data_IF_283843142052
#
_entry.id   IF_283843142052
#
_cell.length_a   1.000
_cell.length_b   1.000
_cell.length_c   1.000
_cell.angle_alpha   90.00
_cell.angle_beta   90.00
_cell.angle_gamma   90.00
#
_symmetry.space_group_name_H-M   'P 1'
#
loop_
_entity.id
_entity.type
_entity.pdbx_description
1 polymer ?
#
# COMPACT_ATOMS: atom_id res chain seq x y z
N UNK A 1 -24.65 -31.06 -12.06
CA UNK A 1 -23.76 -30.01 -12.85
C UNK A 1 -23.15 -29.56 -11.86
N UNK A 2 -21.56 -30.33 -11.98
CA UNK A 2 -20.15 -30.18 -11.13
C UNK A 2 -20.44 -28.79 -10.97
N UNK A 3 -20.20 -28.00 -10.21
CA UNK A 3 -19.66 -26.29 -9.66
C UNK A 3 -17.62 -26.10 -10.48
N UNK A 4 -17.53 -25.50 -11.84
CA UNK A 4 -16.56 -25.82 -12.17
C UNK A 4 -15.68 -25.15 -11.26
N UNK A 5 -14.52 -24.98 -10.73
CA UNK A 5 -13.58 -24.82 -9.88
C UNK A 5 -13.15 -23.49 -9.88
N UNK A 6 -14.23 -22.77 -9.06
CA UNK A 6 -13.63 -21.00 -8.96
C UNK A 6 -12.19 -20.56 -9.26
N UNK A 7 -12.47 -19.71 -9.96
CA UNK A 7 -11.27 -18.92 -10.05
C UNK A 7 -10.52 -18.49 -8.43
N UNK A 8 -9.08 -18.96 -8.85
CA UNK A 8 -8.29 -18.32 -7.42
C UNK A 8 -7.96 -17.28 -7.81
N UNK A 9 -9.07 -15.98 -7.14
CA UNK A 9 -9.16 -14.73 -7.45
C UNK A 9 -9.08 -13.91 -6.10
N UNK A 10 -8.38 -12.80 -5.81
CA UNK A 10 -8.66 -11.94 -4.28
C UNK A 10 -9.23 -10.49 -4.58
N UNK A 11 -9.84 -10.15 -4.37
CA UNK A 11 -10.01 -8.31 -3.78
C UNK A 11 -11.75 -8.29 -4.80
N UNK A 12 -11.91 -9.38 -5.97
CA UNK A 12 -12.89 -8.81 -6.54
C UNK A 12 -13.25 -9.77 -7.19
N UNK A 13 -14.63 -9.85 -7.73
CA UNK A 13 -15.63 -11.11 -8.33
C UNK A 13 -14.73 -11.65 -10.08
N UNK A 14 -14.43 -12.67 -10.05
CA UNK A 14 -14.22 -12.90 -11.95
C UNK A 14 -14.91 -12.85 -13.20
N UNK A 15 -16.53 -12.38 -12.77
CA UNK A 15 -17.22 -11.55 -13.43
C UNK A 15 -16.49 -10.26 -13.81
N UNK A 16 -16.17 -9.70 -12.96
CA UNK A 16 -15.48 -8.01 -13.08
C UNK A 16 -14.60 -7.75 -13.74
N UNK A 17 -13.62 -9.00 -13.43
CA UNK A 17 -11.73 -9.05 -13.85
C UNK A 17 -12.88 -9.18 -15.41
N UNK A 18 -13.14 -10.63 -15.66
CA UNK A 18 -13.98 -10.30 -17.59
C UNK A 18 -14.34 -9.18 -18.19
N UNK A 19 -15.10 -8.41 -17.55
CA UNK A 19 -15.93 -7.00 -18.23
C UNK A 19 -14.85 -6.24 -18.15
N UNK A 20 -13.87 -6.11 -16.95
CA UNK A 20 -12.94 -5.37 -16.84
C UNK A 20 -11.04 -5.36 -18.40
N UNK A 21 -11.72 -6.79 -18.82
CA UNK A 21 -10.83 -6.91 -19.70
C UNK A 21 -11.49 -7.12 -21.30
N UNK A 22 -12.71 -7.14 -20.93
CA UNK A 22 -13.31 -7.40 -22.74
C UNK A 22 -13.24 -5.35 -23.13
N UNK A 23 -13.36 -5.10 -21.58
CA UNK A 23 -13.82 -3.39 -21.92
C UNK A 23 -12.79 -2.16 -22.04
N UNK A 24 -11.00 -2.70 -21.62
CA UNK A 24 -10.02 -2.66 -21.34
C UNK A 24 -10.18 -1.39 -19.94
N UNK A 25 -10.96 -1.70 -18.93
CA UNK A 25 -11.76 -0.80 -17.83
C UNK A 25 -10.09 -0.89 -17.14
N UNK A 26 -9.42 -0.33 -16.97
CA UNK A 26 -8.12 0.13 -15.65
C UNK A 26 -8.76 -0.03 -14.21
N UNK A 27 -9.82 0.69 -14.12
CA UNK A 27 -10.51 0.86 -12.85
C UNK A 27 -11.83 0.36 -12.50
N UNK A 28 -12.43 -0.97 -12.82
CA UNK A 28 -13.48 -1.47 -12.95
C UNK A 28 -14.35 -1.61 -11.74
N UNK A 29 -13.98 -0.94 -10.36
CA UNK A 29 -14.68 -0.86 -9.43
C UNK A 29 -14.16 -1.66 -8.26
N UNK A 30 -14.13 -1.39 -6.86
CA UNK A 30 -13.14 -1.78 -5.76
C UNK A 30 -11.78 -1.71 -5.18
N UNK A 31 -11.19 -2.65 -4.57
CA UNK A 31 -9.64 -2.22 -4.18
C UNK A 31 -8.98 -2.94 -4.57
N UNK A 32 -9.00 -3.35 -6.06
CA UNK A 32 -7.99 -4.34 -7.28
C UNK A 32 -7.73 -5.82 -6.23
N UNK A 33 -7.51 -6.53 -7.32
CA UNK A 33 -7.63 -7.78 -7.65
C UNK A 33 -6.71 -8.31 -7.88
N UNK A 34 -6.03 -9.52 -7.71
CA UNK A 34 -5.46 -10.45 -8.25
C UNK A 34 -5.48 -11.77 -8.07
N UNK A 35 -5.11 -13.03 -9.15
CA UNK A 35 -5.27 -14.55 -9.10
C UNK A 35 -5.27 -15.51 -10.42
N UNK A 36 -5.65 -16.38 -10.27
CA UNK A 36 -5.69 -16.96 -11.73
C UNK A 36 -7.48 -16.74 -12.08
N UNK A 37 -7.35 -16.76 -13.75
CA UNK A 37 -8.71 -16.98 -14.13
C UNK A 37 -8.44 -17.99 -15.26
N UNK A 38 -9.58 -18.67 -14.99
CA UNK A 38 -9.64 -20.13 -16.29
C UNK A 38 -10.12 -19.42 -17.44
N UNK A 39 -10.89 -18.57 -17.98
CA UNK A 39 -11.74 -18.41 -18.88
C UNK A 39 -11.30 -16.56 -19.17
N UNK A 40 -10.31 -16.23 -19.47
CA UNK A 40 -10.00 -14.98 -19.76
C UNK A 40 -10.78 -14.24 -21.07
N UNK A 41 -11.22 -13.86 -21.34
CA UNK A 41 -11.78 -13.00 -22.80
C UNK A 41 -10.55 -12.80 -24.03
N UNK A 42 -10.93 -13.06 -25.26
CA UNK A 42 -10.00 -13.28 -25.85
C UNK A 42 -8.79 -14.06 -25.75
N UNK A 43 -8.56 -14.83 -24.79
CA UNK A 43 -7.35 -15.79 -24.68
C UNK A 43 -7.09 -17.04 -24.62
N UNK A 44 -6.40 -18.00 -25.31
CA UNK A 44 -6.65 -19.33 -24.73
C UNK A 44 -5.75 -19.59 -24.08
N UNK A 45 -6.76 -20.62 -23.10
CA UNK A 45 -5.94 -21.29 -22.04
C UNK A 45 -6.62 -20.26 -20.25
N UNK A 46 -6.06 -20.69 -18.99
CA UNK A 46 -6.08 -20.09 -18.16
C UNK A 46 -4.66 -18.83 -17.89
N UNK A 47 -5.32 -17.70 -17.32
CA UNK A 47 -3.94 -16.67 -17.24
C UNK A 47 -4.26 -16.29 -15.32
N UNK A 48 -3.10 -15.60 -15.10
CA UNK A 48 -2.82 -15.15 -14.08
C UNK A 48 -2.99 -13.58 -14.78
N UNK A 49 -3.59 -12.34 -13.54
CA UNK A 49 -4.14 -11.38 -13.91
C UNK A 49 -3.86 -10.31 -12.50
N UNK A 50 -3.69 -9.25 -13.06
CA UNK A 50 -3.26 -8.42 -11.69
C UNK A 50 -3.40 -6.69 -12.31
N UNK A 51 -4.03 -6.25 -10.80
CA UNK A 51 -5.01 -5.01 -11.36
C UNK A 51 -3.96 -3.72 -11.63
N UNK A 52 -4.14 -2.31 -11.99
CA UNK A 52 -3.40 -1.93 -12.28
C UNK A 52 -2.50 -0.87 -11.55
N UNK A 53 -2.72 -1.29 -10.33
CA UNK A 53 -2.13 -0.44 -9.29
C UNK A 53 -1.23 -1.96 -8.08
N UNK A 54 -1.66 -2.97 -8.65
CA UNK A 54 -0.82 -4.40 -8.44
C UNK A 54 -1.21 -4.38 -6.68
N UNK A 55 -2.56 -3.71 -6.34
CA UNK A 55 -3.08 -3.31 -5.20
C UNK A 55 -2.82 -5.18 -4.44
N UNK A 56 -3.61 -6.59 -4.96
CA UNK A 56 -3.38 -7.74 -4.78
C UNK A 56 -2.20 -8.21 -5.17
N UNK A 57 -0.38 -8.35 -4.01
CA UNK A 57 -0.03 -9.42 -4.05
C UNK A 57 -0.17 -10.65 -4.98
N UNK A 58 1.00 -10.96 -6.54
CA UNK A 58 0.64 -12.07 -6.61
C UNK A 58 1.77 -12.01 -7.52
N UNK A 59 2.45 -13.36 -7.11
CA UNK A 59 3.99 -14.17 -7.38
C UNK A 59 4.02 -15.35 -8.54
N UNK A 60 4.83 -15.29 -8.97
CA UNK A 60 5.11 -16.54 -9.55
C UNK A 60 6.80 -17.35 -10.24
N UNK A 61 6.91 -18.23 -10.06
CA UNK A 61 8.45 -18.30 -10.47
C UNK A 61 8.65 -17.95 -11.90
N UNK A 62 10.17 -16.78 -11.16
CA UNK A 62 10.69 -16.32 -12.51
C UNK A 62 10.89 -16.88 -13.57
N UNK A 63 11.46 -18.40 -13.62
CA UNK A 63 11.59 -19.19 -14.84
C UNK A 63 9.64 -18.90 -15.52
N UNK A 64 9.02 -18.95 -14.78
CA UNK A 64 7.52 -19.61 -15.60
C UNK A 64 7.07 -18.25 -15.97
N UNK A 65 7.26 -16.83 -15.58
CA UNK A 65 6.17 -15.54 -15.74
C UNK A 65 6.20 -15.58 -17.30
N UNK A 66 7.20 -15.74 -17.67
CA UNK A 66 7.64 -15.29 -19.34
C UNK A 66 8.54 -16.63 -20.22
N UNK A 67 7.39 -17.87 -19.84
CA UNK A 67 8.35 -19.30 -20.82
C UNK A 67 9.02 -19.44 -21.63
N UNK A 68 8.98 -18.02 -23.06
CA UNK A 68 8.81 -17.92 -24.03
C UNK A 68 10.87 -17.01 -23.94
N UNK A 69 10.65 -16.44 -23.07
CA UNK A 69 12.32 -15.55 -22.52
C UNK A 69 13.31 -16.94 -21.67
N UNK A 70 12.30 -17.24 -20.95
CA UNK A 70 13.24 -18.05 -20.02
C UNK A 70 13.73 -19.48 -20.46
N UNK A 71 13.09 -20.00 -21.70
CA UNK A 71 13.82 -21.14 -21.70
C UNK A 71 13.12 -22.68 -20.54
N UNK A 72 11.98 -22.22 -20.19
CA UNK A 72 11.35 -23.06 -19.37
C UNK A 72 10.91 -24.71 -20.27
N UNK A 73 10.91 -25.57 -19.25
CA UNK A 73 10.43 -26.71 -19.77
C UNK A 73 9.32 -26.78 -20.82
N UNK A 74 9.20 -27.57 -21.86
CA UNK A 74 8.19 -27.38 -22.45
C UNK A 74 6.58 -27.83 -21.60
N UNK A 75 5.44 -26.81 -21.31
CA UNK A 75 4.60 -27.15 -20.48
C UNK A 75 4.72 -27.04 -19.12
N UNK A 76 5.42 -25.96 -18.92
CA UNK A 76 5.56 -25.41 -17.69
C UNK A 76 4.87 -23.97 -17.90
N UNK A 77 4.02 -23.24 -17.22
CA UNK A 77 3.45 -22.14 -17.51
C UNK A 77 3.29 -21.21 -16.23
N UNK A 78 2.72 -19.98 -16.10
CA UNK A 78 2.73 -19.14 -15.19
C UNK A 78 1.32 -19.85 -14.35
N UNK A 79 0.76 -20.41 -15.02
CA UNK A 79 -0.51 -20.42 -14.59
C UNK A 79 -0.83 -21.89 -13.73
N UNK A 80 0.25 -22.85 -14.07
CA UNK A 80 0.29 -24.08 -13.40
C UNK A 80 0.45 -24.35 -11.42
N UNK A 81 -0.69 -25.50 -11.33
CA UNK A 81 -0.85 -25.19 -9.50
C UNK A 81 0.63 -24.72 -8.74
N UNK A 82 1.77 -24.69 -9.20
CA UNK A 82 2.88 -25.13 -7.95
C UNK A 82 3.80 -23.74 -8.64
N UNK A 83 3.61 -22.95 -10.11
CA UNK A 83 4.38 -22.19 -10.30
C UNK A 83 3.64 -20.40 -10.14
N UNK A 84 2.82 -20.24 -9.05
CA UNK A 84 2.78 -19.37 -8.63
C UNK A 84 1.45 -19.24 -7.36
N UNK A 85 1.55 -18.25 -6.29
CA UNK A 85 0.94 -18.27 -5.49
C UNK A 85 1.29 -16.66 -5.12
N UNK A 86 0.18 -16.32 -4.11
CA UNK A 86 0.16 -14.94 -3.11
C UNK A 86 0.92 -14.95 -2.10
N UNK A 87 1.40 -15.92 -1.54
CA UNK A 87 2.61 -15.79 -0.96
C UNK A 87 4.05 -15.99 -1.42
N UNK A 88 4.49 -14.84 -1.47
CA UNK A 88 5.68 -15.11 -1.69
C UNK A 88 6.66 -16.26 -1.18
N UNK A 89 6.55 -16.42 -0.36
CA UNK A 89 7.62 -17.39 0.73
C UNK A 89 7.27 -19.06 0.04
N UNK A 90 5.80 -19.01 -0.46
CA UNK A 90 5.61 -20.52 -0.88
C UNK A 90 6.31 -21.02 -2.45
N UNK A 91 7.36 -20.13 -2.69
CA UNK A 91 8.11 -20.04 -3.94
C UNK A 91 9.66 -20.12 -3.70
N UNK A 92 9.95 -20.34 -4.67
CA UNK A 92 11.46 -21.14 -4.49
C UNK A 92 12.27 -19.23 -5.40
N UNK A 93 12.00 -18.95 -6.30
CA UNK A 93 12.31 -17.62 -6.94
C UNK A 93 11.19 -16.76 -7.22
N UNK A 94 10.37 -16.38 -6.20
CA UNK A 94 9.41 -15.35 -6.78
C UNK A 94 9.52 -14.28 -6.99
N UNK A 95 8.70 -14.08 -8.47
CA UNK A 95 8.77 -12.64 -8.83
C UNK A 95 7.21 -12.30 -9.35
N UNK A 96 6.95 -10.48 -8.82
CA UNK A 96 5.48 -10.56 -8.95
C UNK A 96 5.31 -10.12 -10.39
N UNK A 97 3.75 -10.64 -10.54
CA UNK A 97 3.00 -10.65 -11.46
C UNK A 97 3.16 -8.92 -11.97
N UNK A 98 3.13 -8.27 -12.93
CA UNK A 98 3.89 -6.95 -13.41
C UNK A 98 1.87 -6.05 -12.77
N UNK A 99 1.96 -5.01 -12.27
CA UNK A 99 1.08 -4.60 -11.71
C UNK A 99 0.08 -3.83 -13.43
N UNK A 100 -0.93 -3.99 -13.61
CA UNK A 100 -2.02 -4.01 -14.76
C UNK A 100 -1.62 -5.00 -16.19
N UNK A 101 -1.16 -6.39 -15.83
CA UNK A 101 -1.13 -7.50 -16.69
C UNK A 101 -1.43 -8.54 -16.76
N UNK A 102 -1.63 -9.12 -17.62
CA UNK A 102 -1.90 -10.83 -18.09
C UNK A 102 -0.70 -11.47 -18.09
N UNK A 103 -0.09 -12.12 -17.24
CA UNK A 103 0.67 -13.07 -17.74
C UNK A 103 0.22 -14.96 -17.98
N UNK A 104 0.63 -15.34 -19.21
CA UNK A 104 0.43 -16.60 -19.86
C UNK A 104 1.42 -17.11 -19.82
N UNK A 105 0.95 -18.74 -20.90
CA UNK A 105 1.90 -19.44 -21.35
C UNK A 105 2.75 -19.05 -23.16
N UNK A 106 1.99 -17.83 -23.09
CA UNK A 106 2.28 -17.03 -24.85
C UNK A 106 3.28 -16.08 -24.03
N UNK A 107 3.43 -15.63 -22.39
CA UNK A 107 4.75 -14.04 -22.07
C UNK A 107 3.39 -13.48 -20.44
N UNK A 108 3.86 -13.00 -20.92
CA UNK A 108 3.04 -11.11 -20.07
C UNK A 108 2.87 -10.26 -20.96
N UNK A 109 1.45 -9.86 -20.88
CA UNK A 109 0.93 -8.53 -21.33
C UNK A 109 0.70 -7.67 -21.04
N UNK A 110 0.72 -6.18 -20.65
CA UNK A 110 0.59 -5.21 -20.27
C UNK A 110 -0.94 -4.85 -20.40
N UNK A 111 -2.38 -5.18 -19.69
CA UNK A 111 -3.61 -5.20 -20.63
C UNK A 111 -4.14 -3.70 -20.10
N UNK A 112 -3.30 -3.14 -19.04
CA UNK A 112 -4.02 -1.66 -18.28
C UNK A 112 -3.11 -0.63 -18.06
N UNK A 113 -3.07 0.37 -18.22
CA UNK A 113 -2.66 1.48 -17.84
C UNK A 113 -2.99 2.40 -16.81
N UNK A 114 -2.85 3.23 -16.24
CA UNK A 114 -3.16 4.26 -14.95
C UNK A 114 -3.61 5.12 -16.21
N UNK A 115 -5.34 5.73 -16.02
CA UNK A 115 -6.13 6.85 -16.60
C UNK A 115 -5.02 8.19 -16.81
N UNK A 116 -4.78 8.40 -17.99
CA UNK A 116 -3.66 9.75 -18.11
C UNK A 116 -4.49 11.03 -19.08
N UNK A 117 -6.05 11.65 -18.55
CA UNK A 117 -6.79 12.16 -19.16
C UNK A 117 -6.33 13.76 -18.41
N UNK A 118 -6.72 14.42 -19.13
CA UNK A 118 -6.44 15.92 -18.69
C UNK A 118 -7.05 16.48 -17.62
N UNK A 119 -6.70 17.17 -16.74
CA UNK A 119 -7.26 17.77 -15.63
C UNK A 119 -8.65 18.32 -15.75
N UNK A 120 -9.23 17.95 -14.61
CA UNK A 120 -10.77 18.18 -14.58
C UNK A 120 -10.42 19.69 -14.27
N UNK A 121 -11.45 20.06 -14.58
CA UNK A 121 -11.92 22.19 -13.69
C UNK A 121 -12.19 21.47 -11.94
N UNK A 122 -11.34 22.37 -11.44
CA UNK A 122 -11.20 22.12 -10.02
C UNK A 122 -12.67 22.08 -9.28
N UNK A 123 -13.88 22.48 -9.87
CA UNK A 123 -14.76 22.98 -8.86
C UNK A 123 -15.45 20.99 -9.00
N UNK A 124 -15.26 20.72 -10.17
CA UNK A 124 -16.34 19.53 -10.66
C UNK A 124 -15.16 18.40 -10.11
N UNK A 125 -13.33 18.65 -10.07
CA UNK A 125 -12.89 17.72 -9.83
C UNK A 125 -12.78 17.36 -8.18
N UNK A 126 -12.62 18.69 -7.69
CA UNK A 126 -13.08 18.68 -5.55
C UNK A 126 -14.45 17.75 -5.77
N UNK A 127 -15.81 17.79 -5.79
CA UNK A 127 -16.73 17.37 -5.97
C UNK A 127 -16.82 16.02 -6.18
N UNK A 128 -15.92 15.33 -7.07
CA UNK A 128 -15.67 13.95 -7.80
C UNK A 128 -14.95 13.50 -6.27
N UNK A 129 -13.85 13.82 -5.70
CA UNK A 129 -12.87 13.57 -4.87
C UNK A 129 -13.96 12.85 -3.08
N UNK A 130 -14.82 14.25 -2.95
CA UNK A 130 -15.55 14.05 -1.76
C UNK A 130 -16.72 13.42 -1.70
N UNK A 131 -17.19 13.03 -3.27
CA UNK A 131 -18.11 11.90 -3.38
C UNK A 131 -17.67 10.43 -3.27
N UNK A 132 -16.18 10.11 -4.28
CA UNK A 132 -15.47 8.76 -4.21
C UNK A 132 -14.68 8.53 -2.53
N UNK A 133 -14.39 9.69 -1.76
CA UNK A 133 -14.50 9.42 -0.72
C UNK A 133 -15.22 9.11 0.27
N UNK A 134 -16.33 9.88 0.45
CA UNK A 134 -17.50 9.27 0.94
C UNK A 134 -17.95 7.87 0.52
N UNK A 135 -18.17 7.65 -0.58
CA UNK A 135 -18.56 5.98 -0.90
C UNK A 135 -17.24 5.38 -0.30
N UNK A 136 -16.16 5.44 -0.73
CA UNK A 136 -14.76 4.49 -0.21
C UNK A 136 -15.27 4.11 1.48
N UNK A 137 -15.58 5.09 2.09
CA UNK A 137 -15.50 5.51 3.91
C UNK A 137 -16.77 4.63 4.28
N UNK A 138 -17.85 4.52 3.57
CA UNK A 138 -19.04 4.01 4.17
C UNK A 138 -19.35 2.99 3.93
N UNK A 139 -17.87 1.89 3.19
CA UNK A 139 -17.60 0.45 3.21
C UNK A 139 -17.00 0.11 4.19
N UNK A 140 -16.56 1.07 5.18
CA UNK A 140 -16.04 0.49 6.27
C UNK A 140 -16.32 -0.37 7.26
N UNK A 141 -17.77 0.12 7.69
CA UNK A 141 -18.54 -0.72 8.79
C UNK A 141 -19.18 -2.01 8.82
N UNK A 142 -18.88 -2.55 7.57
CA UNK A 142 -19.29 -3.84 7.07
C UNK A 142 -19.75 -4.87 8.69
N UNK A 143 -18.74 -4.95 9.07
CA UNK A 143 -18.99 -5.60 10.66
C UNK A 143 -17.98 -5.70 11.66
N UNK A 144 -19.28 -5.03 12.85
CA UNK A 144 -18.71 -4.62 13.91
C UNK A 144 -17.26 -5.63 14.25
N UNK A 145 -16.59 -4.90 15.28
CA UNK A 145 -15.48 -6.19 16.14
C UNK A 145 -14.52 -6.72 15.40
N UNK A 146 -14.34 -6.71 13.75
CA UNK A 146 -13.76 -7.08 13.20
C UNK A 146 -12.37 -6.45 12.62
N UNK A 147 -12.39 -4.99 12.42
CA UNK A 147 -11.85 -4.10 11.67
C UNK A 147 -11.13 -3.07 13.08
N UNK A 148 -9.97 -2.65 12.67
CA UNK A 148 -9.11 -1.83 13.77
C UNK A 148 -8.49 -0.74 12.17
N UNK A 149 -8.39 0.48 12.90
CA UNK A 149 -7.60 1.31 12.07
C UNK A 149 -5.88 1.65 12.55
N UNK A 150 -4.72 1.43 11.38
CA UNK A 150 -3.75 2.10 11.93
C UNK A 150 -3.85 3.43 11.87
N UNK A 151 -3.16 4.22 13.10
CA UNK A 151 -4.05 5.76 13.26
C UNK A 151 -2.79 6.47 13.78
N UNK A 152 -1.66 7.33 12.63
CA UNK A 152 -0.81 8.55 13.07
C UNK A 152 -1.36 9.05 13.41
N UNK A 153 -2.89 9.48 13.26
CA UNK A 153 -3.28 11.63 13.65
C UNK A 153 -2.83 12.63 12.80
N UNK A 154 -2.60 11.65 11.18
CA UNK A 154 -2.70 12.88 10.34
C UNK A 154 -4.04 12.51 9.72
N UNK A 155 -4.04 13.47 8.37
CA UNK A 155 -5.57 13.58 7.79
C UNK A 155 -6.31 12.60 7.01
N UNK A 156 -5.33 11.45 6.73
CA UNK A 156 -5.10 10.49 5.98
C UNK A 156 -5.84 9.46 6.89
N UNK A 157 -5.32 8.80 8.04
CA UNK A 157 -5.57 8.16 9.13
C UNK A 157 -7.09 8.82 9.81
N UNK A 158 -6.88 9.77 9.83
CA UNK A 158 -8.57 10.47 10.44
C UNK A 158 -9.78 10.23 9.32
N UNK A 159 -9.38 10.85 8.14
CA UNK A 159 -10.60 10.21 7.15
C UNK A 159 -10.42 8.71 7.86
N UNK A 160 -10.27 8.01 7.37
CA UNK A 160 -10.06 6.46 7.39
C UNK A 160 -10.88 6.14 8.87
N UNK A 161 -10.62 6.45 9.79
CA UNK A 161 -11.05 6.62 11.22
C UNK A 161 -12.58 7.16 11.36
N UNK A 162 -12.47 8.48 10.72
CA UNK A 162 -14.12 8.80 10.61
C UNK A 162 -15.13 7.74 9.88
N UNK A 163 -14.56 7.24 9.02
CA UNK A 163 -14.96 6.55 8.39
C UNK A 163 -15.31 5.24 8.80
N UNK A 164 -14.90 5.03 10.25
CA UNK A 164 -14.94 3.58 10.82
C UNK A 164 -15.64 4.03 12.03
N UNK A 165 -16.51 4.52 12.38
CA UNK A 165 -16.19 5.12 14.34
C UNK A 165 -16.56 3.95 15.04
N UNK A 166 -16.88 3.07 15.10
CA UNK A 166 -16.63 2.07 15.89
C UNK A 166 -15.26 1.10 16.41
N UNK A 167 -14.18 1.62 15.04
CA UNK A 167 -13.32 0.36 15.08
C UNK A 167 -12.11 1.17 16.19
N UNK A 168 -11.71 0.88 16.30
CA UNK A 168 -9.97 0.85 17.68
C UNK A 168 -9.27 1.26 17.06
N UNK A 169 -8.20 2.35 17.62
CA UNK A 169 -7.34 2.94 16.79
C UNK A 169 -6.04 2.02 17.32
N UNK A 170 -4.91 2.00 16.52
CA UNK A 170 -3.64 1.95 17.24
C UNK A 170 -2.66 2.48 16.31
N UNK A 171 -1.52 2.84 17.43
CA UNK A 171 -0.12 3.39 16.64
C UNK A 171 1.22 2.58 17.31
N UNK A 172 2.11 2.15 16.79
CA UNK A 172 3.20 1.99 16.92
C UNK A 172 3.91 2.90 16.92
N UNK A 173 5.14 2.91 17.95
CA UNK A 173 6.46 3.63 18.13
C UNK A 173 7.34 3.37 19.37
N UNK A 174 8.34 4.15 19.27
CA UNK A 174 8.89 3.70 20.62
C UNK A 174 8.41 5.43 21.38
N UNK A 175 9.32 4.75 22.53
CA UNK A 175 8.66 5.98 24.13
C UNK A 175 9.14 7.40 23.18
N UNK A 176 8.32 8.15 23.83
CA UNK A 176 8.22 9.65 23.33
C UNK A 176 8.63 9.58 21.79
N UNK A 177 8.30 9.29 21.31
CA UNK A 177 7.88 9.65 19.36
C UNK A 177 6.99 10.66 19.35
N UNK A 178 7.08 10.94 17.97
CA UNK A 178 6.24 12.12 17.42
C UNK A 178 5.03 11.73 16.81
N UNK A 179 4.98 10.44 16.22
CA UNK A 179 4.13 9.23 15.96
C UNK A 179 2.91 8.98 16.92
N UNK A 180 3.17 8.59 18.24
CA UNK A 180 2.27 8.31 19.33
C UNK A 180 1.88 9.31 20.19
N UNK A 181 2.70 10.59 20.14
CA UNK A 181 2.28 12.20 20.64
C UNK A 181 1.21 12.56 19.71
N UNK A 182 1.62 12.58 18.38
CA UNK A 182 0.52 13.01 17.33
C UNK A 182 -1.18 12.39 17.33
N UNK A 183 -0.68 10.81 17.43
CA UNK A 183 -1.95 10.08 17.51
C UNK A 183 -2.40 10.11 18.86
N UNK A 184 -2.39 10.46 19.94
CA UNK A 184 -2.95 10.67 20.91
C UNK A 184 -3.46 12.01 20.75
N UNK A 185 -3.16 13.27 20.65
CA UNK A 185 -3.73 14.25 20.31
C UNK A 185 -5.01 14.08 19.38
N UNK A 186 -4.51 13.29 18.07
CA UNK A 186 -5.57 13.52 17.20
C UNK A 186 -7.01 12.25 18.20
N UNK A 187 -6.36 11.47 18.51
CA UNK A 187 -7.52 10.25 19.40
C UNK A 187 -8.57 11.30 19.83
N UNK A 188 -8.09 11.89 21.01
CA UNK A 188 -7.98 13.11 22.21
C UNK A 188 -9.33 14.11 21.59
N UNK A 189 -9.16 14.35 20.11
CA UNK A 189 -9.87 15.47 19.41
C UNK A 189 -10.78 14.93 18.65
N UNK A 190 -11.18 13.46 18.24
CA UNK A 190 -12.05 12.60 17.57
C UNK A 190 -12.59 11.78 17.95
N UNK A 191 -12.44 11.98 19.88
CA UNK A 191 -13.08 10.79 20.87
C UNK A 191 -12.99 9.20 20.45
N UNK A 192 -11.95 8.99 20.47
CA UNK A 192 -11.65 7.80 19.53
C UNK A 192 -10.68 7.05 20.85
N UNK A 193 -10.41 5.33 21.22
CA UNK A 193 -10.01 4.80 21.72
C UNK A 193 -8.78 4.25 21.03
N UNK A 194 -7.41 4.68 21.53
CA UNK A 194 -6.31 4.45 21.31
C UNK A 194 -5.35 3.56 21.86
N UNK A 195 -5.05 2.62 21.15
CA UNK A 195 -4.16 1.96 21.54
C UNK A 195 -3.07 2.19 21.23
N UNK A 196 -1.71 2.21 21.94
CA UNK A 196 -0.31 2.49 21.63
C UNK A 196 0.46 1.02 21.89
N UNK A 197 1.18 1.06 20.90
CA UNK A 197 1.84 -0.53 20.64
C UNK A 197 3.53 0.28 21.19
N UNK A 198 3.96 -0.29 22.19
CA UNK A 198 5.50 0.66 22.60
C UNK A 198 6.54 0.04 21.90
N UNK A 199 7.60 0.03 20.85
CA UNK A 199 8.39 -0.29 20.19
C UNK A 199 9.44 -0.33 21.31
N UNK A 200 10.21 -2.24 21.34
CA UNK A 200 11.28 -1.78 21.76
C UNK A 200 12.28 -2.71 21.04
N UNK A 201 13.62 -2.10 21.57
CA UNK A 201 15.04 -3.14 20.24
C UNK A 201 14.31 -4.58 20.21
N UNK A 202 14.40 -4.93 20.59
CA UNK A 202 14.06 -7.10 20.64
C UNK A 202 12.67 -7.10 20.10
N UNK A 203 11.66 -6.49 20.12
CA UNK A 203 10.50 -6.27 18.88
C UNK A 203 10.72 -5.82 17.59
N UNK A 204 11.62 -4.12 17.56
CA UNK A 204 12.06 -3.80 16.38
C UNK A 204 12.66 -5.37 15.54
N UNK A 205 14.26 -5.64 15.95
CA UNK A 205 14.65 -6.83 15.39
C UNK A 205 13.98 -8.08 14.75
N UNK A 206 12.86 -8.29 15.79
CA UNK A 206 11.81 -9.62 15.69
C UNK A 206 11.16 -9.09 14.29
N UNK A 207 10.86 -8.08 14.83
CA UNK A 207 9.96 -7.37 13.30
C UNK A 207 10.46 -7.16 12.03
N UNK A 208 11.53 -6.85 12.17
CA UNK A 208 12.97 -6.65 10.70
C UNK A 208 12.75 -8.16 10.17
N UNK A 209 13.28 -8.79 11.20
CA UNK A 209 13.19 -10.39 10.50
C UNK A 209 12.26 -11.36 9.75
N UNK A 210 10.76 -11.09 10.75
CA UNK A 210 9.65 -11.04 10.20
C UNK A 210 9.22 -10.50 9.00
N UNK A 211 9.30 -9.24 8.66
CA UNK A 211 9.10 -8.85 7.40
C UNK A 211 10.25 -8.51 6.53
N UNK A 212 11.33 -8.61 6.59
CA UNK A 212 12.33 -9.39 5.39
C UNK A 212 11.98 -10.58 5.27
N UNK A 213 11.52 -11.91 6.20
CA UNK A 213 11.56 -12.91 5.35
C UNK A 213 10.36 -13.10 4.64
N UNK A 214 9.50 -12.36 4.79
CA UNK A 214 7.65 -12.30 4.04
C UNK A 214 7.70 -11.48 3.07
N UNK A 215 8.54 -10.44 2.95
CA UNK A 215 8.83 -9.67 1.90
C UNK A 215 9.84 -9.48 0.73
N UNK A 216 11.28 -10.12 1.79
CA UNK A 216 12.10 -10.64 0.60
C UNK A 216 12.88 -9.08 0.81
N UNK A 217 12.50 -8.29 1.22
CA UNK A 217 13.67 -6.75 0.92
C UNK A 217 14.45 -6.68 2.12
N UNK A 218 15.32 -6.61 2.23
CA UNK A 218 16.38 -5.65 3.02
C UNK A 218 16.92 -4.76 3.27
N UNK A 219 16.63 -3.89 2.29
CA UNK A 219 17.08 -2.42 2.30
C UNK A 219 16.44 -1.59 3.90
N UNK A 220 17.02 -0.74 4.50
CA UNK A 220 16.55 -0.08 5.57
C UNK A 220 15.44 0.56 5.80
N UNK A 221 15.24 1.53 4.25
CA UNK A 221 13.85 2.00 4.22
C UNK A 221 12.82 1.22 4.34
N UNK A 222 12.62 0.41 3.39
CA UNK A 222 10.95 -0.89 3.11
C UNK A 222 10.84 -1.19 4.84
N UNK A 223 12.37 -1.80 5.64
CA UNK A 223 11.76 -2.22 6.55
C UNK A 223 11.17 -1.37 7.67
N UNK A 224 12.21 -0.13 7.81
CA UNK A 224 11.66 1.12 9.14
C UNK A 224 10.11 1.67 8.42
N UNK A 225 9.44 1.15 7.38
CA UNK A 225 8.05 1.84 7.15
C UNK A 225 7.27 0.62 7.67
N UNK A 226 7.48 -0.55 6.99
CA UNK A 226 6.60 -1.63 7.31
C UNK A 226 6.82 -2.14 9.27
N UNK A 227 8.07 -2.36 9.30
CA UNK A 227 7.78 -2.91 10.78
C UNK A 227 6.88 -2.29 11.64
N UNK A 228 6.42 -0.51 11.75
CA UNK A 228 5.55 -0.07 12.69
C UNK A 228 4.19 -0.54 12.77
N UNK A 229 4.05 -0.91 11.15
CA UNK A 229 2.67 -1.61 10.47
C UNK A 229 2.60 -2.81 10.67
N UNK A 230 3.50 -3.44 10.60
CA UNK A 230 3.69 -4.73 11.43
C UNK A 230 3.31 -5.14 12.69
N UNK A 231 3.88 -4.47 13.73
CA UNK A 231 4.09 -4.16 15.11
C UNK A 231 2.30 -3.58 15.44
N UNK A 232 1.94 -3.18 14.64
CA UNK A 232 0.23 -2.18 14.90
C UNK A 232 -0.66 -3.48 14.71
N UNK A 233 -0.39 -3.83 13.50
CA UNK A 233 -1.38 -5.11 13.09
C UNK A 233 -1.34 -6.48 14.21
N UNK A 234 -0.39 -6.98 14.53
CA UNK A 234 0.30 -7.88 15.13
C UNK A 234 -0.59 -7.47 16.79
N UNK A 235 -0.47 -6.70 17.59
CA UNK A 235 -1.16 -6.14 18.03
C UNK A 235 -2.69 -6.23 18.03
N UNK A 236 -3.26 -5.47 17.05
CA UNK A 236 -4.94 -5.47 16.48
C UNK A 236 -4.75 -7.45 16.60
N UNK A 237 -4.44 -8.19 15.90
CA UNK A 237 -4.80 -9.30 15.98
C UNK A 237 -4.68 -9.76 16.87
N UNK A 238 -3.71 -9.85 17.80
CA UNK A 238 -4.14 -10.35 19.83
C UNK A 238 -4.52 -9.91 20.15
N UNK A 239 -5.74 -8.83 19.56
CA UNK A 239 -7.20 -8.64 20.22
C UNK A 239 -8.09 -8.91 19.72
N UNK A 240 -7.97 -9.81 18.45
CA UNK A 240 -9.26 -9.88 18.01
C UNK A 240 -9.42 -9.43 16.84
N UNK A 241 -8.65 -8.69 16.22
CA UNK A 241 -9.25 -7.98 14.83
C UNK A 241 -8.40 -8.42 13.55
N UNK A 242 -9.53 -8.75 12.62
CA UNK A 242 -8.64 -9.50 11.83
C UNK A 242 -9.05 -8.77 10.37
N UNK A 243 -8.93 -7.58 10.55
CA UNK A 243 -8.80 -6.57 9.40
C UNK A 243 -8.35 -5.63 9.60
N UNK A 244 -7.34 -4.41 9.10
CA UNK A 244 -6.70 -3.76 9.87
C UNK A 244 -6.82 -2.51 8.25
N UNK A 245 -7.98 -1.21 8.65
CA UNK A 245 -7.84 -0.25 7.83
C UNK A 245 -6.79 0.78 7.89
N UNK A 246 -6.16 0.96 6.52
CA UNK A 246 -5.17 2.01 6.58
C UNK A 246 -4.80 3.37 5.38
N UNK A 247 -4.33 4.34 5.68
CA UNK A 247 -4.39 5.44 5.09
C UNK A 247 -3.35 5.29 3.46
N UNK A 248 -3.28 4.22 3.67
CA UNK A 248 -2.16 4.27 2.00
C UNK A 248 -2.37 4.61 0.74
N UNK A 249 -1.86 5.08 -0.22
CA UNK A 249 -1.99 5.62 -1.00
C UNK A 249 -2.75 7.13 -1.13
N UNK A 250 -2.83 7.34 -0.03
CA UNK A 250 -2.88 9.09 0.27
C UNK A 250 -1.80 10.03 -0.74
N UNK A 251 -0.87 9.56 -0.05
CA UNK A 251 0.49 10.66 -0.36
C UNK A 251 1.04 10.79 -1.96
N UNK A 252 0.56 9.63 -2.47
CA UNK A 252 0.81 9.35 -3.92
C UNK A 252 -0.46 9.91 -4.19
N UNK A 253 -1.95 9.39 -3.94
CA UNK A 253 -2.70 9.82 -4.86
C UNK A 253 -2.99 11.53 -4.98
N UNK A 254 -2.83 11.98 -3.86
CA UNK A 254 -3.22 13.62 -3.68
C UNK A 254 -1.99 14.58 -3.37
N UNK A 255 -0.83 14.19 -3.34
CA UNK A 255 0.49 15.51 -3.56
C UNK A 255 0.85 15.55 -2.14
N UNK A 256 0.95 14.64 -1.22
CA UNK A 256 1.48 14.72 -0.05
C UNK A 256 3.24 14.55 0.51
N UNK A 257 3.87 14.18 -0.48
CA UNK A 257 5.39 14.63 -0.76
C UNK A 257 6.23 15.98 -0.97
N UNK A 258 7.22 16.48 -0.14
CA UNK A 258 7.37 17.63 -0.30
C UNK A 258 8.06 17.96 -1.98
N UNK A 259 8.54 17.12 -2.37
CA UNK A 259 8.97 16.51 -3.51
C UNK A 259 7.70 17.20 -4.97
N UNK A 260 6.79 16.54 -4.51
CA UNK A 260 5.78 16.98 -5.32
C UNK A 260 5.18 18.64 -5.61
N UNK A 261 5.52 19.53 -4.67
CA UNK A 261 5.41 20.89 -4.57
C UNK A 261 6.19 21.96 -5.51
N UNK A 262 7.44 21.32 -5.82
CA UNK A 262 7.68 22.55 -6.85
C UNK A 262 8.70 21.20 -7.28
N UNK A 263 8.24 21.10 -8.18
CA UNK A 263 8.81 19.74 -8.59
C UNK A 263 9.89 20.50 -10.29
N UNK A 264 9.83 20.73 -10.72
CA UNK A 264 10.59 21.88 -11.23
C UNK A 264 11.97 22.46 -11.01
N UNK A 265 12.40 22.11 -9.55
CA UNK A 265 13.22 22.94 -8.84
C UNK A 265 13.87 21.37 -7.83
N UNK A 266 12.85 20.42 -7.90
CA UNK A 266 13.61 19.16 -6.84
C UNK A 266 14.10 18.06 -8.04
N UNK A 267 15.45 17.52 -7.59
CA UNK A 267 15.76 16.52 -8.14
C UNK A 267 15.09 15.04 -8.00
N UNK A 268 14.60 14.75 -7.25
CA UNK A 268 13.81 13.80 -6.85
C UNK A 268 12.59 13.09 -7.41
N UNK A 269 12.19 14.29 -8.53
CA UNK A 269 11.11 13.62 -9.87
C UNK A 269 12.19 14.48 -10.89
N UNK A 270 11.18 13.38 -12.28
CA UNK A 270 11.62 14.35 -13.59
C UNK A 270 10.67 14.84 -14.05
N UNK A 271 9.34 15.28 -13.31
CA UNK A 271 8.25 15.65 -13.81
C UNK A 271 8.69 17.74 -14.09
N UNK A 272 8.11 18.56 -14.75
CA UNK A 272 8.18 19.73 -14.43
C UNK A 272 6.66 20.26 -14.13
N UNK A 273 5.63 19.42 -13.93
CA UNK A 273 4.39 19.95 -12.96
C UNK A 273 4.20 19.32 -11.64
N UNK A 274 2.92 19.78 -10.81
CA UNK A 274 2.84 19.09 -9.83
C UNK A 274 2.13 17.69 -9.61
N UNK A 275 1.46 18.01 -11.17
CA UNK A 275 0.66 16.38 -11.61
C UNK A 275 1.44 15.29 -12.29
N UNK A 276 2.47 15.93 -12.79
CA UNK A 276 3.24 14.72 -13.59
C UNK A 276 4.03 13.93 -12.23
N UNK A 277 4.75 15.09 -11.02
CA UNK A 277 5.54 14.43 -10.23
C UNK A 277 4.35 13.80 -9.07
N UNK A 278 3.23 13.87 -8.98
CA UNK A 278 1.92 13.16 -8.29
C UNK A 278 2.05 11.63 -8.94
N UNK A 279 1.65 11.91 -10.79
CA UNK A 279 1.95 10.24 -11.63
C UNK A 279 3.31 9.51 -11.16
N UNK A 280 4.51 10.04 -11.19
CA UNK A 280 5.46 9.53 -10.44
C UNK A 280 5.71 8.69 -9.23
N UNK A 281 5.16 9.47 -8.31
CA UNK A 281 4.65 9.01 -7.22
C UNK A 281 3.82 7.76 -6.74
N UNK A 282 2.15 7.77 -7.62
CA UNK A 282 1.85 6.77 -8.15
C UNK A 282 1.92 5.45 -8.66
N UNK A 283 2.76 5.67 -9.51
CA UNK A 283 3.59 4.99 -10.19
C UNK A 283 4.77 3.77 -8.70
N UNK A 284 4.95 4.94 -8.22
CA UNK A 284 6.27 3.29 -7.04
C UNK A 284 4.74 2.97 -6.67
N UNK A 285 3.59 3.07 -6.02
CA UNK A 285 2.73 2.06 -5.62
C UNK A 285 2.46 0.66 -5.19
N UNK A 286 2.66 -0.06 -6.55
CA UNK A 286 2.89 -1.72 -6.60
C UNK A 286 3.72 -2.26 -5.90
N UNK A 287 5.46 -1.28 -5.55
CA UNK A 287 6.04 -1.77 -4.94
C UNK A 287 5.71 -1.80 -3.01
N UNK A 288 5.35 -0.37 -3.06
CA UNK A 288 4.63 -0.20 -1.54
C UNK A 288 3.57 -0.90 -1.18
N UNK A 289 3.02 -1.54 -1.80
CA UNK A 289 1.56 -1.94 -1.71
C UNK A 289 1.74 -3.82 -1.41
N UNK A 290 2.87 -4.37 -2.00
CA UNK A 290 3.14 -5.23 -1.75
C UNK A 290 4.23 -5.25 -1.15
N UNK A 291 5.07 -4.50 -0.03
CA UNK A 291 5.84 -4.37 1.09
C UNK A 291 4.55 -4.15 2.34
N UNK A 292 3.67 -3.40 2.18
CA UNK A 292 2.75 -3.28 2.98
C UNK A 292 1.98 -4.68 3.34
N UNK A 293 1.43 -4.75 2.24
CA UNK A 293 -0.11 -5.48 2.22
C UNK A 293 0.84 -7.23 2.88
N UNK A 294 2.01 -7.68 2.75
CA UNK A 294 2.72 -8.97 3.09
C UNK A 294 3.64 -8.61 4.69
N UNK A 295 3.36 -7.64 4.74
CA UNK A 295 3.77 -7.49 6.07
C UNK A 295 2.36 -7.56 6.61
N UNK A 296 1.53 -6.78 6.50
CA UNK A 296 0.02 -6.87 7.27
C UNK A 296 -0.39 -8.12 7.67
N UNK A 297 -0.76 -9.34 6.24
CA UNK A 297 -0.69 -10.32 6.02
C UNK A 297 0.03 -11.55 7.37
N UNK A 298 1.29 -11.35 7.71
CA UNK A 298 2.21 -11.91 8.38
C UNK A 298 1.82 -11.51 9.41
N UNK A 299 1.39 -10.09 9.79
CA UNK A 299 0.95 -9.90 11.21
C UNK A 299 -0.51 -10.58 11.45
N UNK A 300 -0.98 -11.21 10.77
CA UNK A 300 -2.46 -11.97 11.29
C UNK A 300 -3.41 -11.08 10.51
N UNK A 301 -3.27 -9.90 9.77
CA UNK A 301 -4.60 -9.13 9.26
C UNK A 301 -4.76 -9.15 7.93
N UNK A 302 -6.00 -8.71 7.63
CA UNK A 302 -6.21 -8.29 6.51
C UNK A 302 -6.26 -7.03 5.66
N UNK A 303 -5.28 -5.87 5.03
CA UNK A 303 -5.60 -4.75 4.97
C UNK A 303 -6.83 -4.29 4.05
N UNK A 304 -7.19 -3.04 4.62
CA UNK A 304 -7.83 -1.93 4.06
C UNK A 304 -8.02 -0.90 3.83
N UNK A 305 -7.47 -0.84 2.60
CA UNK A 305 -7.11 0.57 2.05
C UNK A 305 -7.70 1.14 1.13
N UNK A 306 -8.84 2.43 2.20
CA UNK A 306 -10.43 2.46 1.45
C UNK A 306 -10.09 3.90 0.06
N UNK A 307 -8.95 4.61 0.06
CA UNK A 307 -8.66 5.41 -0.36
C UNK A 307 -7.52 5.00 -1.60
N UNK A 308 -7.66 3.72 -1.74
CA UNK A 308 -6.98 2.80 -2.38
C UNK A 308 -8.22 1.87 -3.46
N UNK A 309 -9.71 2.53 -3.26
CA UNK A 309 -10.80 2.47 -4.25
C UNK A 309 -10.94 2.86 -5.66
N UNK A 310 -10.81 2.34 -6.58
CA UNK A 310 -11.22 2.64 -7.94
C UNK A 310 -11.80 4.10 -7.99
N UNK A 311 -12.79 4.24 -7.29
CA UNK A 311 -13.42 5.96 -7.41
C UNK A 311 -12.62 6.79 -7.09
N UNK A 312 -11.75 6.43 -6.00
CA UNK A 312 -10.96 7.71 -5.42
C UNK A 312 -9.76 7.69 -6.10
N UNK A 313 -9.01 6.62 -6.65
CA UNK A 313 -7.87 6.59 -7.31
C UNK A 313 -8.40 7.32 -9.12
N UNK A 314 -9.81 7.01 -9.16
CA UNK A 314 -10.27 8.25 -10.69
C UNK A 314 -9.98 9.43 -10.62
N UNK A 315 -10.75 9.62 -9.21
CA UNK A 315 -10.89 10.98 -8.88
C UNK A 315 -9.87 11.97 -8.77
N UNK A 316 -9.07 11.06 -7.62
CA UNK A 316 -7.44 11.87 -7.90
C UNK A 316 -6.26 11.91 -9.30
N UNK A 317 -6.90 11.46 -9.99
CA UNK A 317 -5.58 11.23 -11.47
C UNK A 317 -6.31 12.17 -11.96
N UNK A 318 -7.51 12.82 -12.03
CA UNK A 318 -8.30 13.50 -13.05
C UNK A 318 -8.03 14.98 -11.76
N UNK A 319 -7.40 15.68 -10.95
CA UNK A 319 -7.17 16.70 -10.06
C UNK A 319 -6.06 17.34 -10.88
N UNK A 320 -6.53 18.70 -11.39
CA UNK A 320 -5.62 19.88 -11.37
C UNK A 320 -4.49 20.01 -10.36
N UNK A 321 -3.36 20.81 -10.91
CA UNK A 321 -2.43 20.75 -9.85
C UNK A 321 -2.43 21.26 -8.83
N UNK A 322 -3.43 22.85 -8.61
CA UNK A 322 -3.50 23.33 -7.63
C UNK A 322 -4.25 22.42 -6.49
N UNK A 323 -5.07 21.48 -6.40
CA UNK A 323 -5.65 20.82 -5.88
C UNK A 323 -4.58 19.20 -5.56
N UNK A 324 -3.69 19.36 -5.43
CA UNK A 324 -2.59 17.85 -5.17
C UNK A 324 -1.65 18.80 -4.09
N UNK A 325 -0.90 20.03 -4.62
CA UNK A 325 0.09 20.25 -3.98
C UNK A 325 0.35 21.96 -3.90
N UNK A 326 0.27 22.56 -2.89
CA UNK A 326 1.08 24.25 -3.56
C UNK A 326 2.14 24.97 -2.18
N UNK A 327 2.83 25.69 -2.36
CA UNK A 327 4.14 26.69 -1.74
C UNK A 327 3.72 26.68 -0.19
N UNK A 328 3.02 25.88 0.25
CA UNK A 328 2.29 25.82 1.99
C UNK A 328 1.34 25.17 2.34
N UNK A 329 0.71 23.80 1.13
CA UNK A 329 -0.07 23.10 1.62
C UNK A 329 0.08 22.25 0.54
N UNK A 330 -0.40 20.88 1.09
CA UNK A 330 -0.09 19.64 0.51
C UNK A 330 -1.53 18.82 0.60
N UNK A 331 -1.71 17.68 -0.09
CA UNK A 331 -2.81 17.40 0.25
C UNK A 331 -4.02 17.90 -0.08
N UNK A 332 -4.25 19.20 -0.84
CA UNK A 332 -5.09 20.36 -0.68
C UNK A 332 -6.31 19.55 -0.88
N UNK A 333 -6.98 18.92 -2.10
CA UNK A 333 -8.26 18.40 -2.12
C UNK A 333 -8.42 17.17 -1.20
N UNK A 334 -7.67 16.64 -0.26
CA UNK A 334 -8.09 15.33 0.42
C UNK A 334 -8.21 16.37 1.84
N UNK A 335 -7.41 16.99 2.21
CA UNK A 335 -7.74 17.99 3.19
C UNK A 335 -9.11 18.49 3.34
N UNK A 336 -9.54 19.33 2.22
CA UNK A 336 -11.15 19.66 1.96
C UNK A 336 -11.92 18.91 2.03
N UNK A 337 -11.69 17.46 1.24
CA UNK A 337 -12.45 16.48 1.61
C UNK A 337 -12.64 15.86 3.69
N UNK A 338 -11.75 16.26 4.20
CA UNK A 338 -11.92 15.86 5.39
C UNK A 338 -12.62 17.34 6.38
N UNK A 339 -12.75 18.15 5.55
CA UNK A 339 -13.38 19.49 6.66
C UNK A 339 -14.73 18.94 6.80
N UNK A 340 -15.47 19.30 8.36
CA UNK A 340 -17.02 18.63 8.70
C UNK A 340 -16.25 17.04 9.00
N UNK A 341 -15.65 15.73 8.52
CA UNK A 341 -15.47 14.94 8.81
C UNK A 341 -14.70 14.97 10.24
N UNK A 342 -13.01 15.17 9.97
CA UNK A 342 -12.28 15.13 11.51
C UNK A 342 -12.33 16.68 11.17
N UNK A 343 -11.20 16.86 12.97
CA UNK A 343 -11.33 18.15 14.00
C UNK A 343 -10.18 18.47 12.95
N UNK A 344 -10.15 20.26 13.33
CA UNK A 344 -9.46 20.99 12.23
C UNK A 344 -7.81 20.42 12.54
N UNK A 345 -7.57 20.34 13.89
CA UNK A 345 -6.14 20.24 13.93
C UNK A 345 -5.84 18.44 13.46
N UNK A 346 -6.26 17.78 13.15
CA UNK A 346 -6.29 16.13 12.61
C UNK A 346 -6.19 16.73 10.80
N UNK A 347 -7.04 17.82 10.68
CA UNK A 347 -7.13 17.60 8.93
C UNK A 347 -5.80 18.68 8.52
N UNK A 348 -5.59 19.33 9.55
CA UNK A 348 -4.77 20.69 9.03
C UNK A 348 -2.76 19.96 9.97
N UNK A 349 -2.90 18.94 10.21
CA UNK A 349 -1.67 18.45 10.91
C UNK A 349 -0.43 17.92 10.11
N UNK A 350 0.45 18.48 10.34
CA UNK A 350 2.20 18.22 9.59
C UNK A 350 2.87 16.80 9.80
N UNK A 351 2.67 15.49 9.47
CA UNK A 351 3.00 14.37 9.71
C UNK A 351 5.01 14.58 8.97
N UNK A 352 5.24 13.67 10.02
CA UNK A 352 6.88 13.28 9.68
C UNK A 352 6.42 11.65 9.16
N UNK A 353 6.87 11.02 7.76
CA UNK A 353 7.44 10.08 7.50
C UNK A 353 7.39 9.03 8.82
N UNK A 354 6.36 7.62 8.16
CA UNK A 354 6.24 6.74 9.84
C UNK A 354 7.77 6.64 10.10
N UNK A 355 8.56 6.52 9.00
CA UNK A 355 10.31 5.91 9.63
C UNK A 355 10.91 6.55 10.37
N UNK A 356 10.71 7.72 10.45
CA UNK A 356 10.99 8.40 11.04
C UNK A 356 10.12 9.48 12.43
N UNK A 357 8.49 9.31 12.15
CA UNK A 357 7.66 9.94 13.19
C UNK A 357 7.76 8.54 14.30
N UNK A 358 8.25 7.02 14.29
CA UNK A 358 7.95 6.45 15.14
C UNK A 358 9.31 6.15 15.49
N UNK A 359 10.16 6.88 15.47
CA UNK A 359 12.12 6.42 15.45
C UNK A 359 12.47 5.08 15.18
N UNK A 360 11.85 4.33 14.47
CA UNK A 360 12.54 3.45 14.07
C UNK A 360 13.67 3.44 13.46
N UNK A 361 13.85 4.28 12.09
CA UNK A 361 15.09 4.31 11.17
C UNK A 361 16.05 5.36 12.53
N UNK A 362 15.82 5.35 13.45
CA UNK A 362 16.94 6.43 14.45
C UNK A 362 17.23 5.31 15.28
N UNK A 363 16.65 4.18 15.64
CA UNK A 363 17.08 3.17 16.24
C UNK A 363 17.78 2.27 15.58
N UNK A 364 17.36 2.10 14.32
CA UNK A 364 18.18 1.38 13.62
C UNK A 364 19.20 1.77 13.19
N UNK A 365 19.61 3.18 13.17
CA UNK A 365 21.10 3.43 12.93
C UNK A 365 21.99 3.35 13.95
N UNK A 366 21.44 3.54 15.64
CA UNK A 366 21.62 2.88 16.78
C UNK A 366 22.17 2.31 16.84
N UNK A 367 21.29 0.62 16.52
CA UNK A 367 21.76 -0.54 16.82
C UNK A 367 23.21 -0.86 15.69
N UNK A 368 22.64 -0.16 14.32
CA UNK A 368 24.19 -0.59 13.26
C UNK A 368 25.07 -0.36 14.10
N UNK A 369 25.48 1.42 14.75
CA UNK A 369 26.39 1.83 15.56
C UNK A 369 26.83 0.94 16.38
N UNK A 370 26.14 0.51 17.32
CA UNK A 370 26.44 -0.46 18.75
C UNK A 370 27.14 -1.68 18.00
N UNK A 371 26.62 -2.37 16.71
CA UNK A 371 27.46 -3.97 16.21
C UNK A 371 28.89 -3.22 15.78
N UNK A 372 29.06 -2.21 15.58
CA UNK A 372 30.33 -1.82 14.81
C UNK A 372 30.69 -0.95 13.23
N UNK A 373 28.91 -1.39 12.88
CA UNK A 373 28.70 0.20 11.58
C UNK A 373 28.69 1.40 11.70
N UNK A 374 30.22 1.62 11.51
CA UNK A 374 29.59 3.21 11.83
C UNK A 374 29.75 3.83 10.11
N UNK A 375 28.68 5.67 10.85
CA UNK A 375 28.18 6.10 9.61
C UNK A 375 29.37 6.67 8.68
N UNK A 376 30.82 6.55 8.71
CA UNK A 376 31.73 6.30 7.77
C UNK A 376 31.55 5.76 6.70
N UNK A 377 30.84 4.23 6.84
CA UNK A 377 30.70 3.32 6.00
C UNK A 377 29.43 3.70 5.17
N UNK A 378 29.70 3.74 3.80
CA UNK A 378 28.74 3.45 3.18
C UNK A 378 27.39 2.63 3.54
N UNK A 379 26.70 3.23 3.20
CA UNK A 379 25.11 2.26 3.44
C UNK A 379 25.06 1.67 4.92
N UNK A 380 25.71 2.18 6.14
CA UNK A 380 26.13 1.28 7.09
C UNK A 380 25.18 0.43 8.00
N UNK A 381 23.60 0.94 7.81
CA UNK A 381 22.24 0.42 8.38
C UNK A 381 22.28 -0.65 7.82
N UNK A 382 22.20 -0.34 5.66
CA UNK A 382 21.94 -1.44 4.87
C UNK A 382 22.99 -2.71 5.24
N UNK A 383 24.12 -2.49 5.57
CA UNK A 383 24.85 -3.59 5.64
C UNK A 383 24.72 -4.37 7.21
N UNK A 384 25.03 -3.40 8.12
CA UNK A 384 24.19 -4.39 9.47
C UNK A 384 22.81 -4.96 9.36
N UNK A 385 21.51 -4.55 8.58
CA UNK A 385 20.51 -5.15 8.52
C UNK A 385 20.91 -6.67 7.81
N UNK A 386 21.81 -6.68 6.56
CA UNK A 386 22.45 -8.04 5.82
C UNK A 386 23.11 -8.84 6.81
N UNK A 387 24.25 -8.46 7.75
CA UNK A 387 24.66 -9.50 8.73
C UNK A 387 23.34 -9.54 9.78
N UNK A 388 22.57 -8.94 10.36
CA UNK A 388 21.66 -9.46 10.99
C UNK A 388 20.53 -10.64 10.13
N UNK A 389 20.81 -10.16 9.19
CA UNK A 389 19.61 -11.63 8.67
C UNK A 389 20.11 -12.70 7.90
N UNK A 390 21.78 -12.58 7.58
CA UNK A 390 22.00 -13.63 7.23
C UNK A 390 22.32 -14.62 8.46
N UNK A 391 22.58 -14.11 9.71
CA UNK A 391 22.80 -15.18 11.33
C UNK A 391 21.44 -15.91 11.75
N UNK A 392 20.86 -16.22 10.53
CA UNK A 392 19.38 -16.90 10.89
C UNK A 392 19.43 -17.76 9.85
#
# INVERSE_FOLDING_TARGET
MAELPSADLRGTSPDRVRDALRDGDPLPGGRGFAGRLLDAPGRDGPVLVRDVLGRQPLFVEREAIDPVTAGAPAGHGPTDPDAWSFSRTALDDPTPVPPGSVASATGVERVWALPDEAPAAPGPAQAAVDDAVDAALGGLEAEPGRLAVAFSGGVDSGLVAAGAPDAPCYVAGFEGCHDVAAAREAAAAMDRELRVVEITHEELLRAVRAVAGVTGRRNPMDLAIAVPLYLAAEAAAADGVDRLAVGQGADELFGGYSKVVEPATDDRVDADTVRGARTETVRTLPAQLERDVLALRAAGVEPVAPLLDDRVVSAALALPGELLASDGERKVALRRAAAGRVPESVRTADKKAVQYGTYVSRELDRLARRAGFKRRMDDHVGRYLEDLLAGD
#
